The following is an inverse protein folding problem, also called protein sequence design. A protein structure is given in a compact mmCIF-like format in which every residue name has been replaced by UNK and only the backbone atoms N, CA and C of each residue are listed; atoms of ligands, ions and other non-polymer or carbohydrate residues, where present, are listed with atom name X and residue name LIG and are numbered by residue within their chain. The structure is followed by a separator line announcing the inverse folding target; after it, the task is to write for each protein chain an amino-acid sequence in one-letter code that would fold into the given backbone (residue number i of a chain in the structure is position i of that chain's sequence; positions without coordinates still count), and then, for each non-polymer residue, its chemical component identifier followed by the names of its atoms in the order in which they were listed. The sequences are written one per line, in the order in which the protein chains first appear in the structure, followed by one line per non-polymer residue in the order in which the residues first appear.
data_IF_724935878092
#
_entry.id   IF_724935878092
#
_cell.length_a   1.000
_cell.length_b   1.000
_cell.length_c   1.000
_cell.angle_alpha   90.00
_cell.angle_beta   90.00
_cell.angle_gamma   90.00
#
_symmetry.space_group_name_H-M   'P 1'
#
loop_
_entity.id
_entity.type
_entity.pdbx_description
1 polymer ?
#
# COMPACT_ATOMS: atom_id res chain seq x y z
N UNK A 1 11.44 23.70 -7.18
CA UNK A 1 12.19 23.25 -6.18
C UNK A 1 13.87 23.24 -6.86
N UNK A 2 14.34 22.62 -7.33
CA UNK A 2 16.02 22.51 -8.27
C UNK A 2 15.83 23.71 -8.45
N UNK A 3 15.19 24.55 -9.36
CA UNK A 3 15.38 25.75 -10.16
C UNK A 3 15.12 27.14 -8.88
N UNK A 4 14.07 27.15 -8.26
CA UNK A 4 13.90 27.95 -7.39
C UNK A 4 14.30 28.19 -6.22
N UNK A 5 15.14 26.93 -5.82
CA UNK A 5 15.99 27.06 -4.24
C UNK A 5 14.87 26.90 -3.30
N UNK A 6 13.68 26.83 -3.66
CA UNK A 6 12.55 26.75 -2.43
C UNK A 6 12.07 24.87 -2.14
N UNK A 7 12.55 24.44 -1.60
CA UNK A 7 12.28 23.01 -1.46
C UNK A 7 11.14 22.54 0.35
N UNK A 8 10.72 23.71 0.26
CA UNK A 8 9.43 23.42 1.07
C UNK A 8 7.93 23.37 0.86
N UNK A 9 7.71 24.20 -0.21
CA UNK A 9 6.74 24.79 -0.99
C UNK A 9 6.50 24.86 -2.51
N UNK A 10 6.04 23.34 -2.71
CA UNK A 10 5.76 22.64 -3.90
C UNK A 10 4.59 24.04 -4.91
N UNK A 11 5.19 24.05 -6.42
CA UNK A 11 4.88 24.79 -7.45
C UNK A 11 4.36 23.94 -8.52
N UNK A 12 3.24 24.63 -9.58
CA UNK A 12 3.11 23.74 -10.38
C UNK A 12 2.22 25.90 -11.34
N UNK A 13 3.33 25.72 -12.58
CA UNK A 13 3.11 26.71 -13.23
C UNK A 13 2.89 27.81 -12.49
N UNK A 14 4.06 28.33 -11.27
CA UNK A 14 4.24 29.13 -10.90
C UNK A 14 3.41 29.22 -9.12
N UNK A 15 2.14 28.90 -9.59
CA UNK A 15 1.64 28.72 -8.44
C UNK A 15 1.83 27.70 -7.08
N UNK A 16 1.69 27.92 -5.96
CA UNK A 16 1.35 27.13 -4.83
C UNK A 16 1.06 26.18 -5.21
N UNK A 17 0.72 24.38 -5.10
CA UNK A 17 0.29 23.32 -4.86
C UNK A 17 0.33 22.32 -3.91
N UNK A 18 -0.62 22.32 -3.19
CA UNK A 18 -1.18 21.60 -1.86
C UNK A 18 -1.76 20.05 -2.21
N UNK A 19 -2.01 19.66 -3.38
CA UNK A 19 -2.58 18.42 -3.54
C UNK A 19 -2.16 17.10 -2.83
N UNK A 20 -1.00 17.55 -2.83
CA UNK A 20 0.30 16.37 -2.15
C UNK A 20 1.43 16.96 -1.16
N UNK A 21 1.23 16.35 0.01
CA UNK A 21 2.73 16.86 0.95
C UNK A 21 3.99 16.53 -0.11
N UNK A 22 5.10 17.03 0.87
CA UNK A 22 6.26 17.30 0.26
C UNK A 22 7.33 15.97 -0.24
N UNK A 23 7.19 14.99 0.49
CA UNK A 23 8.22 13.47 -0.05
C UNK A 23 8.40 13.29 -1.41
N UNK A 24 7.10 13.60 -1.97
CA UNK A 24 7.51 12.78 -3.37
C UNK A 24 7.89 13.96 -4.12
N UNK A 25 7.84 14.86 -3.97
CA UNK A 25 8.43 16.27 -4.26
C UNK A 25 9.91 16.33 -4.29
N UNK A 26 10.60 16.29 -2.94
CA UNK A 26 12.13 16.08 -2.69
C UNK A 26 12.60 14.75 -3.28
N UNK A 27 12.00 13.60 -3.52
CA UNK A 27 12.52 12.47 -4.20
C UNK A 27 12.11 12.74 -5.67
N UNK A 28 11.64 13.59 -6.38
CA UNK A 28 11.75 14.11 -7.90
C UNK A 28 12.97 15.02 -7.72
N UNK A 29 13.31 15.75 -6.63
CA UNK A 29 13.88 17.10 -6.64
C UNK A 29 15.51 16.69 -6.50
N UNK A 30 15.48 15.72 -5.70
CA UNK A 30 16.96 15.01 -5.70
C UNK A 30 17.27 14.09 -6.77
N UNK A 31 16.55 13.49 -7.32
CA UNK A 31 16.45 13.01 -8.76
C UNK A 31 16.69 13.62 -10.08
N UNK A 32 16.16 14.42 -10.51
CA UNK A 32 16.53 15.39 -10.93
C UNK A 32 17.76 16.80 -10.49
N UNK A 33 17.95 16.59 -9.55
CA UNK A 33 19.26 17.38 -8.94
C UNK A 33 20.36 16.27 -9.71
N UNK A 34 20.51 15.05 -9.37
CA UNK A 34 21.61 13.84 -9.52
C UNK A 34 21.60 13.84 -11.30
N UNK A 35 20.70 13.72 -12.20
CA UNK A 35 20.58 13.01 -13.23
C UNK A 35 19.80 14.44 -14.27
N UNK A 36 19.57 15.05 -14.11
CA UNK A 36 19.13 16.13 -15.12
C UNK A 36 17.28 16.02 -15.34
N UNK A 37 16.94 16.97 -15.88
CA UNK A 37 15.92 16.68 -16.28
C UNK A 37 15.67 15.91 -17.52
N UNK A 38 14.82 14.56 -17.39
CA UNK A 38 14.62 14.08 -18.04
C UNK A 38 13.49 12.96 -17.67
N UNK A 39 12.79 12.27 -18.78
CA UNK A 39 12.25 10.58 -18.31
C UNK A 39 12.90 9.77 -17.15
N UNK A 40 14.16 9.48 -17.53
CA UNK A 40 14.47 8.50 -16.41
C UNK A 40 14.65 9.16 -15.00
N UNK A 41 15.30 10.16 -14.70
CA UNK A 41 15.02 11.08 -13.37
C UNK A 41 14.05 11.23 -13.02
N UNK A 42 13.11 11.12 -14.08
CA UNK A 42 11.60 11.42 -13.30
C UNK A 42 10.94 10.25 -12.68
N UNK A 43 10.89 9.32 -13.31
CA UNK A 43 10.62 7.89 -13.11
C UNK A 43 11.32 6.74 -12.06
N UNK A 44 12.71 7.42 -11.89
CA UNK A 44 13.44 6.81 -10.82
C UNK A 44 13.29 6.63 -9.35
N UNK A 45 12.46 7.52 -8.49
CA UNK A 45 11.81 7.16 -7.36
C UNK A 45 10.49 6.12 -7.18
N UNK A 46 10.01 6.48 -8.42
CA UNK A 46 9.49 5.34 -8.06
C UNK A 46 9.68 3.68 -8.58
N UNK A 47 10.39 3.76 -9.44
CA UNK A 47 11.37 2.20 -9.75
C UNK A 47 12.16 1.72 -8.57
N UNK A 48 12.61 3.04 -7.78
CA UNK A 48 13.57 2.63 -7.02
C UNK A 48 12.22 2.19 -5.55
N UNK A 49 11.47 2.72 -5.29
CA UNK A 49 10.32 2.52 -4.16
C UNK A 49 9.41 0.41 -4.87
N UNK A 50 9.28 0.90 -5.98
CA UNK A 50 8.87 -0.43 -6.49
C UNK A 50 10.00 -1.50 -6.43
N UNK A 51 11.12 -1.70 -6.12
CA UNK A 51 12.12 -2.58 -6.03
C UNK A 51 12.49 -2.51 -4.94
N UNK A 52 12.60 -1.70 -3.65
CA UNK A 52 12.13 -1.68 -2.32
C UNK A 52 11.09 -2.65 -2.20
N UNK A 53 9.91 -2.46 -2.43
CA UNK A 53 8.29 -3.06 -2.03
C UNK A 53 8.43 -4.67 -2.23
N UNK A 54 9.47 -5.05 -3.74
CA UNK A 54 9.72 -6.43 -4.25
C UNK A 54 10.68 -7.03 -2.94
N UNK A 55 11.75 -6.42 -2.48
CA UNK A 55 12.81 -6.78 -1.77
C UNK A 55 12.08 -6.98 -0.30
N UNK A 56 11.16 -6.06 -0.07
CA UNK A 56 10.52 -6.19 1.21
C UNK A 56 9.81 -6.88 1.71
N UNK A 57 8.91 -6.95 0.45
CA UNK A 57 7.67 -8.31 0.09
C UNK A 57 8.37 -9.90 0.65
N UNK A 58 9.36 -10.24 -0.29
CA UNK A 58 10.34 -11.43 -0.12
C UNK A 58 10.71 -11.22 1.58
N UNK A 59 11.43 -10.72 2.04
CA UNK A 59 12.09 -10.40 3.68
C UNK A 59 10.81 -10.79 4.14
N UNK A 60 9.64 -10.24 4.23
CA UNK A 60 8.50 -10.16 5.08
C UNK A 60 8.00 -11.73 5.21
N UNK A 61 7.70 -12.02 4.03
CA UNK A 61 6.85 -13.11 3.35
C UNK A 61 7.73 -14.62 4.20
N UNK A 62 9.25 -14.02 3.88
CA UNK A 62 10.73 -15.34 4.20
C UNK A 62 10.59 -15.37 5.75
N UNK A 63 10.24 -14.30 6.17
CA UNK A 63 10.26 -14.17 7.65
C UNK A 63 8.78 -15.20 8.30
N UNK A 64 7.76 -14.78 8.38
CA UNK A 64 6.64 -14.83 8.47
C UNK A 64 6.17 -16.66 8.32
N UNK A 65 6.66 -16.79 7.06
CA UNK A 65 5.90 -18.27 6.21
C UNK A 65 7.48 -19.05 6.04
N UNK A 66 7.90 -18.92 4.78
CA UNK A 66 8.91 -19.59 4.45
C UNK A 66 9.49 -19.07 3.66
N UNK A 67 11.16 -19.36 2.78
CA UNK A 67 11.88 -18.70 1.95
C UNK A 67 11.17 -18.73 0.44
N UNK A 68 10.38 -20.14 0.04
CA UNK A 68 9.65 -20.31 -1.26
C UNK A 68 8.59 -19.31 -1.38
N UNK A 69 7.54 -19.45 0.03
CA UNK A 69 6.73 -18.39 -0.43
C UNK A 69 6.91 -17.02 -0.41
N UNK A 70 7.83 -16.44 0.10
CA UNK A 70 8.77 -15.39 0.20
C UNK A 70 8.92 -15.05 -1.28
N UNK A 71 10.01 -16.01 -1.81
CA UNK A 71 10.23 -15.90 -3.39
C UNK A 71 8.68 -15.95 -4.10
N UNK A 72 7.89 -16.42 -4.21
CA UNK A 72 6.75 -16.58 -4.98
C UNK A 72 5.65 -15.22 -4.55
N UNK A 73 5.92 -14.27 -3.70
CA UNK A 73 5.23 -13.79 -3.05
C UNK A 73 5.60 -12.31 -3.73
N UNK A 74 6.84 -12.21 -3.90
CA UNK A 74 8.22 -11.10 -4.85
C UNK A 74 7.74 -11.06 -6.08
N UNK A 75 7.48 -12.53 -6.34
CA UNK A 75 7.08 -12.35 -7.93
C UNK A 75 6.22 -12.26 -8.56
N UNK A 76 4.71 -12.55 -7.59
CA UNK A 76 3.71 -12.15 -7.80
C UNK A 76 3.49 -10.98 -7.51
N UNK A 77 3.65 -9.92 -6.67
CA UNK A 77 3.94 -8.54 -6.75
C UNK A 77 4.39 -7.81 -7.94
N UNK A 78 5.79 -8.37 -7.97
CA UNK A 78 6.22 -7.58 -9.25
C UNK A 78 5.91 -8.14 -10.28
N UNK A 79 5.23 -8.88 -10.73
CA UNK A 79 4.43 -8.89 -12.03
C UNK A 79 3.02 -8.67 -12.07
N UNK A 80 2.28 -8.32 -11.23
CA UNK A 80 0.96 -7.92 -11.25
C UNK A 80 1.10 -6.83 -12.07
N UNK A 81 0.10 -6.16 -12.81
CA UNK A 81 -0.01 -5.13 -13.84
C UNK A 81 -0.15 -3.74 -13.09
N UNK A 82 -1.02 -3.65 -12.48
CA UNK A 82 -0.98 -2.39 -11.63
C UNK A 82 0.16 -1.97 -10.97
N UNK A 83 1.33 -3.19 -10.17
CA UNK A 83 2.16 -2.99 -9.65
C UNK A 83 3.48 -2.31 -10.57
N UNK A 84 3.17 -2.99 -11.39
CA UNK A 84 4.45 -2.81 -12.73
C UNK A 84 3.91 -1.29 -13.55
N UNK A 85 2.98 -1.19 -13.51
CA UNK A 85 2.13 0.32 -14.15
C UNK A 85 2.97 1.44 -13.16
N UNK A 86 2.35 1.20 -11.69
CA UNK A 86 2.76 2.20 -10.80
C UNK A 86 4.13 2.49 -10.65
N UNK A 87 4.64 1.41 -10.57
CA UNK A 87 6.66 1.36 -10.30
C UNK A 87 7.57 2.50 -11.42
N UNK A 88 6.44 2.34 -12.42
CA UNK A 88 7.38 3.11 -13.50
C UNK A 88 6.73 4.70 -13.70
N UNK A 89 5.74 4.67 -13.17
CA UNK A 89 4.39 5.73 -13.32
C UNK A 89 5.63 7.27 -11.97
N UNK A 90 5.18 8.45 -12.68
CA UNK A 90 5.61 9.64 -11.96
C UNK A 90 4.30 9.84 -10.78
N UNK A 91 4.48 9.16 -9.83
CA UNK A 91 3.35 9.28 -9.09
C UNK A 91 3.30 8.84 -7.42
N UNK A 92 2.96 9.12 -6.62
CA UNK A 92 3.21 9.26 -5.48
C UNK A 92 2.93 7.49 -4.46
N UNK A 93 2.40 7.04 -5.82
CA UNK A 93 1.40 5.71 -4.79
C UNK A 93 2.35 4.82 -4.99
N UNK A 94 4.12 4.38 -5.70
CA UNK A 94 5.16 3.41 -5.40
C UNK A 94 5.63 3.55 -4.15
N UNK A 95 5.91 4.91 -3.72
CA UNK A 95 6.47 5.24 -2.37
C UNK A 95 5.69 5.11 -1.02
N UNK A 96 3.74 5.63 -1.57
CA UNK A 96 3.18 5.35 -0.21
C UNK A 96 2.61 3.21 -0.16
N UNK A 97 3.05 2.81 -1.21
CA UNK A 97 3.32 1.44 -0.91
C UNK A 97 3.78 0.97 -0.04
N UNK A 98 5.32 1.41 -0.31
CA UNK A 98 6.29 1.22 0.28
C UNK A 98 6.42 1.39 1.84
N UNK A 99 6.08 2.60 1.88
CA UNK A 99 6.07 2.48 3.66
C UNK A 99 4.70 2.38 4.42
N UNK A 100 3.52 2.09 3.57
CA UNK A 100 2.14 1.47 4.45
C UNK A 100 2.82 -0.03 4.52
N UNK A 101 3.75 -0.20 3.48
CA UNK A 101 3.75 -1.94 4.01
C UNK A 101 4.93 -1.97 4.65
N UNK A 102 5.77 -1.49 5.03
CA UNK A 102 6.64 -0.93 6.10
C UNK A 102 6.18 -0.75 7.32
N UNK A 103 4.97 0.07 7.32
CA UNK A 103 4.60 0.07 8.96
C UNK A 103 3.45 -1.20 8.98
N UNK A 104 3.00 -1.06 8.17
CA UNK A 104 1.53 -2.42 8.27
C UNK A 104 2.78 -3.68 8.96
N UNK A 105 3.31 -4.12 8.01
CA UNK A 105 4.47 -4.95 8.67
C UNK A 105 4.94 -5.39 9.75
N UNK A 106 5.71 -3.89 9.51
CA UNK A 106 5.78 -3.98 11.27
C UNK A 106 5.25 -3.35 12.81
N UNK A 107 4.04 -3.46 12.22
CA UNK A 107 3.19 -3.31 13.76
C UNK A 107 3.28 -5.41 13.52
N UNK A 108 2.83 -5.77 12.65
CA UNK A 108 2.62 -7.40 13.05
C UNK A 108 3.78 -7.78 13.34
N UNK A 109 5.11 -7.43 13.23
CA UNK A 109 6.46 -7.92 13.99
C UNK A 109 6.27 -7.39 15.72
N UNK A 110 6.09 -6.46 15.40
CA UNK A 110 6.42 -5.59 16.87
C UNK A 110 5.05 -6.39 18.06
N UNK A 111 3.82 -6.77 17.07
CA UNK A 111 2.86 -7.83 17.96
C UNK A 111 3.82 -8.90 18.11
N UNK A 112 4.32 -9.78 17.16
CA UNK A 112 4.62 -10.91 17.46
C UNK A 112 6.27 -11.42 18.30
N UNK A 113 7.02 -10.27 17.65
CA UNK A 113 8.69 -10.59 18.01
C UNK A 113 9.12 -9.91 18.64
N UNK A 114 9.95 -8.27 18.55
CA UNK A 114 10.07 -7.38 19.19
C UNK A 114 9.24 -6.22 19.44
N UNK A 115 8.90 -5.43 20.34
CA UNK A 115 8.35 -4.38 20.53
C UNK A 115 9.18 -3.08 19.56
N UNK A 116 10.36 -3.17 19.00
CA UNK A 116 11.28 -1.93 18.85
C UNK A 116 10.47 -2.07 17.01
N UNK A 117 10.05 -2.71 16.82
CA UNK A 117 9.61 -2.72 15.16
C UNK A 117 8.31 -2.05 15.46
N UNK A 118 7.56 -1.39 16.74
CA UNK A 118 6.13 -0.33 16.38
C UNK A 118 7.38 1.17 16.17
N UNK A 119 8.79 1.36 16.91
CA UNK A 119 9.06 2.48 16.11
C UNK A 119 9.37 2.64 14.60
N UNK A 120 9.36 1.26 13.99
CA UNK A 120 9.37 1.70 12.62
C UNK A 120 8.20 1.67 12.03
N UNK A 121 7.74 1.17 12.62
CA UNK A 121 6.03 1.27 11.92
C UNK A 121 5.35 2.89 11.96
N UNK A 122 5.84 3.43 13.12
CA UNK A 122 5.52 5.09 13.50
C UNK A 122 6.33 5.83 12.25
N UNK A 123 7.66 5.71 11.72
CA UNK A 123 8.61 6.15 11.34
C UNK A 123 7.97 6.00 9.84
N UNK A 124 7.65 4.62 9.75
CA UNK A 124 6.70 4.30 7.89
C UNK A 124 5.61 5.19 7.93
N UNK A 125 5.11 5.15 8.47
CA UNK A 125 3.96 6.04 8.80
C UNK A 125 3.75 7.24 8.60
N UNK A 126 5.07 8.12 9.43
CA UNK A 126 5.07 9.17 8.94
C UNK A 126 5.12 9.68 7.59
N UNK A 127 6.19 9.21 7.02
CA UNK A 127 6.99 9.24 5.56
C UNK A 127 5.61 8.89 4.76
N UNK A 128 4.50 7.92 5.02
CA UNK A 128 3.46 7.69 4.54
C UNK A 128 2.45 8.61 4.19
N UNK A 129 2.55 9.23 5.47
CA UNK A 129 1.79 10.67 5.98
C UNK A 129 2.21 11.92 5.22
N UNK A 130 4.06 12.13 4.73
CA UNK A 130 4.38 12.84 4.31
C UNK A 130 4.41 12.80 2.96
N UNK A 131 3.74 11.14 2.15
CA UNK A 131 3.72 11.20 0.90
C UNK A 131 2.29 11.67 -0.02
N UNK A 132 1.47 10.82 0.79
CA UNK A 132 0.31 11.26 0.49
C UNK A 132 -0.97 11.77 1.70
N UNK A 133 -0.78 12.13 2.66
CA UNK A 133 -1.03 12.91 3.52
C UNK A 133 -2.32 11.95 4.68
N UNK A 134 -2.65 12.47 4.91
CA UNK A 134 -3.70 11.52 6.84
C UNK A 134 -3.79 9.82 6.14
N UNK A 135 -4.31 9.52 4.94
CA UNK A 135 -4.58 7.72 4.95
C UNK A 135 -2.86 7.27 4.96
N UNK A 136 -2.28 7.72 5.03
CA UNK A 136 -0.63 7.15 5.52
C UNK A 136 -0.57 6.65 6.60
N UNK A 137 -1.54 6.99 7.66
CA UNK A 137 -2.08 6.72 9.03
C UNK A 137 -2.70 5.75 8.92
N UNK A 138 -3.60 6.29 8.66
CA UNK A 138 -5.56 6.10 8.96
C UNK A 138 -5.56 4.66 8.69
N UNK A 139 -5.31 4.02 7.36
CA UNK A 139 -5.37 2.89 6.65
C UNK A 139 -4.45 1.90 7.81
N UNK A 140 -2.98 1.80 7.97
CA UNK A 140 -2.53 1.49 8.79
C UNK A 140 -3.16 1.29 10.14
N UNK A 141 -3.45 1.65 10.90
CA UNK A 141 -4.23 2.32 12.30
C UNK A 141 -5.07 1.92 12.14
N UNK A 142 -5.96 1.79 11.37
CA UNK A 142 -7.58 1.22 11.23
C UNK A 142 -6.89 0.15 11.07
N UNK A 143 -6.58 -0.78 10.33
CA UNK A 143 -6.02 -2.11 9.71
C UNK A 143 -5.62 -3.16 11.43
N UNK A 144 -4.69 -1.78 12.24
CA UNK A 144 -4.01 -2.88 13.41
C UNK A 144 -5.02 -2.78 14.61
N UNK A 145 -6.17 -1.64 14.52
CA UNK A 145 -6.93 -1.99 15.67
C UNK A 145 -8.65 -2.69 15.64
N UNK A 146 -8.58 -3.05 14.06
CA UNK A 146 -9.25 -4.07 13.45
C UNK A 146 -8.69 -5.29 14.01
N UNK A 147 -7.41 -5.90 13.72
CA UNK A 147 -6.63 -6.74 13.86
C UNK A 147 -6.78 -7.37 15.58
N UNK A 148 -6.46 -6.25 16.20
CA UNK A 148 -6.11 -6.76 17.81
C UNK A 148 -7.44 -6.85 18.34
N UNK A 149 -8.56 -6.02 17.27
CA UNK A 149 -10.45 -6.08 18.05
C UNK A 149 -10.88 -7.69 17.36
N UNK A 150 -10.23 -8.65 16.42
CA UNK A 150 -10.57 -9.85 15.99
C UNK A 150 -9.89 -10.79 16.83
N UNK A 151 -8.43 -10.50 17.49
CA UNK A 151 -7.71 -11.29 18.23
C UNK A 151 -8.33 -11.09 19.40
N UNK A 152 -8.89 -10.30 20.21
CA UNK A 152 -9.57 -9.56 21.58
C UNK A 152 -8.84 -9.50 22.34
N UNK A 153 -7.51 -8.97 21.86
CA UNK A 153 -6.44 -8.29 22.55
C UNK A 153 -5.90 -6.83 22.12
N UNK A 154 -7.11 -6.01 23.28
CA UNK A 154 -7.12 -4.71 23.19
C UNK A 154 -5.86 -4.33 24.13
N UNK A 155 -5.54 -5.19 25.16
CA UNK A 155 -4.15 -4.83 25.84
C UNK A 155 -3.06 -4.53 25.16
N UNK A 156 -2.73 -5.21 24.36
CA UNK A 156 -1.73 -4.46 23.26
C UNK A 156 -1.53 -2.93 22.99
N UNK A 157 -2.68 -2.14 23.12
CA UNK A 157 -2.67 -1.05 22.91
C UNK A 157 -1.83 -0.25 23.90
N UNK A 158 -1.71 -0.48 24.89
CA UNK A 158 -0.77 -0.09 26.34
C UNK A 158 0.56 -0.81 25.51
N UNK A 159 1.49 -1.49 25.05
CA UNK A 159 2.39 -2.08 24.67
C UNK A 159 2.89 -1.60 23.12
N UNK A 160 2.03 -1.20 22.06
CA UNK A 160 2.12 -0.44 21.16
C UNK A 160 3.24 0.85 21.64
N UNK A 161 3.76 1.06 21.90
CA UNK A 161 4.68 2.53 22.65
C UNK A 161 4.01 3.87 22.19
N UNK A 162 2.50 3.64 22.10
CA UNK A 162 1.93 5.02 21.62
C UNK A 162 2.27 6.43 22.01
N UNK A 163 2.92 6.69 22.63
CA UNK A 163 3.15 8.19 23.37
C UNK A 163 4.92 8.19 22.73
N UNK A 164 5.73 7.43 22.70
CA UNK A 164 7.30 7.45 22.30
C UNK A 164 6.65 7.34 20.47
N UNK A 165 6.01 6.32 20.07
CA UNK A 165 5.95 6.28 18.88
C UNK A 165 5.44 7.59 17.88
N UNK A 166 4.37 8.14 18.64
CA UNK A 166 3.50 9.34 18.28
C UNK A 166 4.45 10.17 18.52
N UNK A 167 5.65 10.30 19.01
CA UNK A 167 6.45 11.52 19.21
C UNK A 167 7.32 11.67 18.36
N UNK A 168 7.86 10.23 18.05
CA UNK A 168 8.97 9.89 16.80
C UNK A 168 7.87 10.51 15.04
N UNK A 169 6.97 9.77 15.58
CA UNK A 169 5.89 10.26 13.73
C UNK A 169 5.91 11.53 14.16
N UNK A 170 5.54 12.32 14.87
CA UNK A 170 5.34 13.83 14.84
C UNK A 170 6.75 14.52 14.93
N UNK A 171 7.77 13.86 15.67
CA UNK A 171 9.28 14.77 14.97
C UNK A 171 8.98 14.32 13.43
N UNK A 172 9.53 13.32 12.68
CA UNK A 172 8.67 12.96 11.27
C UNK A 172 8.18 13.89 10.08
N UNK A 173 6.75 13.82 10.67
CA UNK A 173 5.74 14.65 9.67
C UNK A 173 5.42 15.72 9.97
N UNK A 174 5.46 16.23 11.40
CA UNK A 174 5.10 17.49 12.04
C UNK A 174 5.80 18.80 10.95
N UNK A 175 7.09 18.65 11.20
CA UNK A 175 7.58 20.26 10.94
C UNK A 175 7.49 20.80 9.44
N UNK A 176 7.19 19.71 8.02
CA UNK A 176 6.49 20.17 6.98
C UNK A 176 4.98 20.98 7.27
N UNK A 177 4.30 20.09 7.53
CA UNK A 177 3.17 20.78 7.77
C UNK A 177 2.69 22.06 8.54
N UNK A 178 3.55 22.41 9.53
CA UNK A 178 3.65 23.50 10.60
C UNK A 178 4.40 24.47 9.52
N UNK A 179 5.89 24.43 8.90
CA UNK A 179 5.79 25.13 7.93
C UNK A 179 4.79 25.81 6.97
N UNK A 180 4.24 24.82 6.39
CA UNK A 180 2.73 25.01 4.86
C UNK A 180 1.73 25.61 6.09
N UNK A 181 1.65 25.17 7.20
CA UNK A 181 0.54 26.50 7.45
C UNK A 181 1.23 27.65 8.02
N UNK A 182 2.24 27.89 8.69
CA UNK A 182 2.83 29.52 8.72
C UNK A 182 3.13 30.04 7.93
N UNK A 183 3.85 29.82 6.87
CA UNK A 183 3.43 30.02 5.48
C UNK A 183 2.29 30.64 4.30
N UNK A 184 1.39 29.83 4.60
CA UNK A 184 0.51 29.78 3.67
C UNK A 184 -0.67 29.84 4.23
N UNK A 185 -0.64 29.83 5.46
CA UNK A 185 -2.27 29.90 6.67
C UNK A 185 -3.23 29.23 6.19
N UNK A 186 -4.44 29.72 5.98
CA UNK A 186 -5.57 29.20 5.73
C UNK A 186 -5.85 28.34 4.12
N UNK A 187 -4.67 29.25 3.28
CA UNK A 187 -5.09 28.57 1.82
C UNK A 187 -4.48 27.03 1.76
N UNK A 188 -3.42 26.68 2.61
CA UNK A 188 -2.79 25.65 2.83
C UNK A 188 -3.88 24.30 3.52
N UNK A 189 -4.48 24.93 4.13
CA UNK A 189 -5.55 24.52 5.39
C UNK A 189 -6.29 24.19 4.36
N UNK A 190 -7.28 24.96 4.05
CA UNK A 190 -8.61 24.48 2.88
C UNK A 190 -8.18 24.14 1.69
N UNK A 191 -7.52 23.79 1.34
CA UNK A 191 -7.30 23.30 -0.05
C UNK A 191 -6.52 21.93 0.65
N UNK A 192 -5.59 21.86 1.23
CA UNK A 192 -5.32 20.53 1.51
C UNK A 192 -5.93 19.76 2.36
N UNK A 193 -6.61 20.01 3.56
CA UNK A 193 -7.44 19.31 4.39
C UNK A 193 -8.84 19.27 4.25
N UNK A 194 -9.27 20.23 3.26
CA UNK A 194 -11.09 20.41 3.00
C UNK A 194 -10.83 20.32 1.88
N UNK A 195 -10.25 20.81 0.64
CA UNK A 195 -10.28 20.24 -1.02
C UNK A 195 -10.09 19.18 -1.08
N UNK A 196 -8.84 18.31 -0.64
CA UNK A 196 -7.95 17.23 -1.22
C UNK A 196 -8.22 16.20 -0.18
N UNK A 197 -8.72 16.28 0.49
CA UNK A 197 -8.79 15.49 1.42
C UNK A 197 -10.55 14.41 1.74
N UNK A 198 -11.02 15.79 3.08
CA UNK A 198 -12.61 16.00 3.36
C UNK A 198 -13.28 15.70 1.82
N UNK A 199 -13.92 16.89 1.14
CA UNK A 199 -14.39 16.66 -0.24
C UNK A 199 -14.22 15.32 -0.92
N UNK A 200 -13.09 14.94 -0.97
CA UNK A 200 -12.95 13.81 -1.67
C UNK A 200 -13.30 12.51 -1.50
N UNK A 201 -13.10 12.55 0.19
CA UNK A 201 -13.81 11.46 0.84
C UNK A 201 -15.30 11.53 0.71
N UNK A 202 -15.97 12.74 0.64
CA UNK A 202 -17.53 12.87 0.90
C UNK A 202 -18.32 13.13 -0.36
N UNK A 203 -17.38 13.55 -1.39
CA UNK A 203 -18.18 13.89 -2.50
C UNK A 203 -17.71 13.34 -3.71
N UNK A 204 -18.27 12.57 -4.73
CA UNK A 204 -17.68 11.68 -5.70
C UNK A 204 -17.09 12.79 -6.70
N UNK A 205 -15.82 13.01 -7.07
CA UNK A 205 -15.17 13.64 -8.38
C UNK A 205 -15.92 13.61 -9.10
N UNK A 206 -15.50 11.57 -9.89
CA UNK A 206 -16.14 11.46 -10.85
C UNK A 206 -16.97 10.58 -10.86
N UNK A 207 -18.52 10.94 -11.15
CA UNK A 207 -19.35 9.75 -10.97
C UNK A 207 -19.29 8.64 -11.62
N UNK A 208 -18.78 8.73 -13.16
CA UNK A 208 -18.72 7.20 -13.85
C UNK A 208 -17.29 6.68 -13.10
N UNK A 209 -17.16 6.69 -12.27
CA UNK A 209 -16.47 5.64 -11.27
C UNK A 209 -17.39 5.02 -9.89
N UNK A 210 -18.38 5.84 -9.09
CA UNK A 210 -19.14 5.58 -8.27
C UNK A 210 -19.42 4.51 -7.95
N UNK A 211 -19.55 3.33 -8.76
CA UNK A 211 -20.07 2.00 -9.18
C UNK A 211 -19.60 1.06 -7.36
N UNK A 212 -20.80 0.51 -6.80
CA UNK A 212 -20.18 -0.55 -6.14
C UNK A 212 -18.86 -1.76 -6.57
N UNK A 213 -19.11 -2.13 -8.07
CA UNK A 213 -18.63 -3.14 -8.37
C UNK A 213 -16.85 -2.64 -9.29
N UNK A 214 -16.78 -1.33 -9.01
CA UNK A 214 -15.89 -0.38 -9.48
C UNK A 214 -14.28 -1.17 -8.86
N UNK A 215 -14.13 -1.18 -7.67
CA UNK A 215 -12.54 -1.81 -6.70
C UNK A 215 -12.32 -2.89 -7.25
N UNK A 216 -14.08 -4.03 -7.25
CA UNK A 216 -13.79 -5.46 -7.97
C UNK A 216 -12.94 -5.53 -8.96
N UNK A 217 -13.93 -5.05 -10.03
CA UNK A 217 -13.43 -5.23 -11.51
C UNK A 217 -11.90 -4.65 -11.64
N UNK A 218 -11.25 -3.51 -10.66
CA UNK A 218 -9.72 -2.77 -10.95
C UNK A 218 -8.79 -3.84 -9.67
N UNK A 219 -9.65 -4.25 -8.94
CA UNK A 219 -8.93 -5.35 -7.83
C UNK A 219 -8.10 -6.21 -9.26
N UNK A 220 -9.14 -7.35 -10.24
CA UNK A 220 -9.10 -8.23 -10.83
C UNK A 220 -8.00 -7.88 -11.90
N UNK A 221 -8.34 -6.34 -12.09
CA UNK A 221 -7.76 -6.03 -13.93
C UNK A 221 -5.74 -6.06 -12.88
N UNK A 222 -5.94 -5.18 -11.99
CA UNK A 222 -4.87 -4.36 -11.36
C UNK A 222 -3.72 -5.86 -10.63
N UNK A 223 -4.22 -6.68 -10.16
CA UNK A 223 -4.07 -7.89 -10.09
C UNK A 223 -3.70 -8.71 -10.73
N UNK A 224 -3.72 -8.70 -12.36
CA UNK A 224 -3.81 -9.66 -13.10
C UNK A 224 -2.08 -9.81 -13.35
N UNK A 225 -1.77 -11.12 -13.72
CA UNK A 225 -2.34 -12.29 -14.20
C UNK A 225 -3.08 -13.52 -13.10
N UNK A 226 -2.17 -12.57 -11.82
CA UNK A 226 -2.14 -13.25 -10.49
C UNK A 226 -3.98 -13.39 -10.11
N UNK A 227 -4.95 -13.19 -10.00
CA UNK A 227 -6.09 -13.10 -10.23
C UNK A 227 -7.30 -14.10 -10.80
N UNK A 228 -6.53 -14.69 -11.44
CA UNK A 228 -6.94 -15.91 -12.17
C UNK A 228 -6.24 -16.95 -11.62
N UNK A 229 -5.21 -17.19 -10.80
CA UNK A 229 -4.60 -18.44 -10.31
C UNK A 229 -5.14 -18.26 -9.23
N UNK A 230 -5.38 -16.89 -8.35
CA UNK A 230 -5.95 -16.89 -7.02
C UNK A 230 -7.22 -17.73 -7.01
N UNK A 231 -8.29 -17.13 -7.88
CA UNK A 231 -9.45 -17.67 -7.79
C UNK A 231 -9.61 -19.32 -7.77
N UNK A 232 -9.30 -20.04 -8.64
CA UNK A 232 -8.94 -21.60 -9.01
C UNK A 232 -8.61 -21.90 -7.46
N UNK A 233 -7.41 -21.63 -7.06
CA UNK A 233 -6.90 -22.32 -6.08
C UNK A 233 -7.55 -22.08 -4.62
N UNK A 234 -8.36 -20.70 -4.52
CA UNK A 234 -8.98 -20.55 -3.24
C UNK A 234 -10.23 -21.34 -3.57
N UNK A 235 -11.11 -21.34 -4.68
CA UNK A 235 -12.37 -22.84 -4.64
C UNK A 235 -11.88 -23.97 -4.29
N UNK A 236 -10.53 -24.48 -4.71
CA UNK A 236 -10.47 -25.96 -4.45
C UNK A 236 -10.20 -25.85 -2.96
N UNK A 237 -9.25 -24.80 -2.27
CA UNK A 237 -9.04 -24.98 -0.94
C UNK A 237 -10.51 -25.21 -0.25
N UNK A 238 -11.36 -23.96 -0.46
CA UNK A 238 -12.99 -24.20 0.15
C UNK A 238 -13.29 -25.23 -0.01
N UNK A 239 -13.13 -26.65 -1.69
CA UNK A 239 -14.03 -27.67 -1.73
C UNK A 239 -13.21 -28.70 -0.43
N UNK A 240 -11.86 -28.64 -0.40
CA UNK A 240 -10.67 -29.81 0.47
C UNK A 240 -11.32 -29.57 1.44
N UNK A 241 -10.56 -28.16 2.16
CA UNK A 241 -10.47 -28.26 3.30
C UNK A 241 -11.41 -27.06 4.22
N UNK A 242 -12.44 -26.34 3.82
CA UNK A 242 -13.08 -25.42 4.15
C UNK A 242 -12.39 -24.11 4.44
N UNK A 243 -13.36 -22.66 3.94
CA UNK A 243 -12.41 -21.63 4.22
C UNK A 243 -12.99 -21.37 5.93
N UNK A 244 -12.14 -21.10 6.54
CA UNK A 244 -12.08 -21.16 8.31
C UNK A 244 -11.46 -20.17 7.81
N UNK A 245 -11.68 -18.25 8.28
CA UNK A 245 -11.15 -17.58 8.67
C UNK A 245 -10.34 -17.04 10.34
N UNK A 246 -11.08 -17.64 11.12
CA UNK A 246 -10.78 -18.24 12.46
C UNK A 246 -9.80 -19.67 12.61
N UNK A 247 -9.76 -20.25 11.39
CA UNK A 247 -9.01 -21.10 11.68
C UNK A 247 -7.37 -21.06 10.79
N UNK A 248 -7.31 -19.58 10.03
CA UNK A 248 -6.09 -19.40 9.48
C UNK A 248 -5.16 -19.00 10.86
N UNK A 249 -3.70 -19.29 10.29
CA UNK A 249 -2.60 -18.87 10.53
C UNK A 249 -2.82 -17.44 11.47
N UNK A 250 -2.42 -16.72 12.22
CA UNK A 250 -2.14 -15.22 12.74
C UNK A 250 -1.69 -14.60 11.66
N UNK A 251 -0.74 -14.69 11.17
CA UNK A 251 -0.18 -13.98 9.70
C UNK A 251 -1.12 -14.19 8.77
N UNK A 252 -1.84 -15.14 7.98
CA UNK A 252 -3.04 -15.00 7.56
C UNK A 252 -3.96 -13.80 8.04
N UNK A 253 -4.83 -14.10 8.91
CA UNK A 253 -5.38 -13.50 9.24
C UNK A 253 -5.20 -11.80 9.64
N UNK A 254 -3.80 -11.63 9.62
CA UNK A 254 -3.42 -10.26 9.97
C UNK A 254 -3.30 -9.73 8.52
N UNK A 255 -3.14 -10.31 7.18
CA UNK A 255 -2.94 -10.01 5.85
C UNK A 255 -4.41 -9.79 5.55
N UNK A 256 -5.01 -10.75 6.10
CA UNK A 256 -6.18 -10.75 5.60
C UNK A 256 -7.10 -9.45 5.84
N UNK A 257 -7.16 -8.99 6.93
CA UNK A 257 -7.51 -7.75 7.82
C UNK A 257 -7.21 -6.84 7.12
N UNK A 258 -5.90 -7.07 6.75
CA UNK A 258 -5.08 -5.09 6.10
C UNK A 258 -5.58 -5.34 4.49
N UNK A 259 -5.46 -6.08 3.86
CA UNK A 259 -5.81 -6.11 2.27
C UNK A 259 -7.72 -6.21 2.44
N UNK A 260 -8.18 -6.58 3.03
CA UNK A 260 -9.50 -6.18 3.36
C UNK A 260 -10.30 -4.69 3.74
N UNK A 261 -9.40 -4.40 4.92
CA UNK A 261 -10.01 -3.07 5.40
C UNK A 261 -9.52 -1.79 4.07
N UNK A 262 -8.27 -2.45 3.58
CA UNK A 262 -8.09 -1.06 1.95
C UNK A 262 -9.26 -1.31 1.16
N UNK A 263 -9.79 -2.68 0.77
CA UNK A 263 -10.78 -2.51 -0.05
C UNK A 263 -12.25 -1.62 0.45
N UNK A 264 -12.56 -2.01 1.80
CA UNK A 264 -13.46 -2.03 2.06
C UNK A 264 -13.53 0.21 2.36
N UNK A 265 -11.90 0.68 3.11
CA UNK A 265 -12.47 1.97 3.40
C UNK A 265 -12.75 2.52 2.30
N UNK A 266 -11.97 2.02 0.81
CA UNK A 266 -11.91 2.90 -0.60
C UNK A 266 -13.26 2.78 -0.93
N UNK A 267 -13.98 1.37 -0.71
CA UNK A 267 -15.31 1.34 -1.21
C UNK A 267 -16.30 2.18 -0.50
N UNK A 268 -15.57 2.40 0.59
CA UNK A 268 -17.26 3.12 1.31
C UNK A 268 -16.70 5.05 1.05
N UNK A 269 -15.35 5.57 0.19
CA UNK A 269 -15.24 6.44 0.26
C UNK A 269 -15.67 6.78 -1.24
N UNK A 270 -16.52 8.15 -1.27
CA UNK A 270 -17.62 8.83 -2.12
C UNK A 270 -16.31 9.29 -3.46
N UNK A 271 -15.22 9.47 -3.63
CA UNK A 271 -14.47 9.50 -4.70
C UNK A 271 -13.57 8.43 -5.07
N UNK A 272 -13.87 7.59 -6.18
CA UNK A 272 -12.90 6.75 -6.54
C UNK A 272 -11.69 6.65 -7.91
N UNK A 273 -10.67 6.08 -7.28
CA UNK A 273 -9.51 6.17 -8.36
C UNK A 273 -9.21 4.93 -8.59
N UNK A 274 -8.29 4.41 -9.93
CA UNK A 274 -8.05 3.21 -10.04
C UNK A 274 -7.21 2.55 -8.88
N UNK A 275 -6.26 3.44 -8.37
CA UNK A 275 -4.87 3.20 -7.88
C UNK A 275 -5.34 3.20 -6.17
N UNK A 276 -6.46 3.38 -5.82
CA UNK A 276 -6.74 3.73 -4.16
C UNK A 276 -6.57 1.90 -3.61
N UNK A 277 -7.24 1.04 -4.62
CA UNK A 277 -6.61 -0.39 -3.67
C UNK A 277 -5.30 -0.87 -3.79
N UNK A 278 -4.62 -0.25 -4.59
CA UNK A 278 -3.13 -0.56 -4.88
C UNK A 278 -2.47 -1.18 -3.42
N UNK A 279 -2.23 -0.48 -2.03
CA UNK A 279 -1.59 -1.10 -0.93
C UNK A 279 -2.03 -2.55 -0.43
N UNK A 280 -3.31 -2.94 -0.85
CA UNK A 280 -3.91 -3.83 -0.46
C UNK A 280 -2.98 -5.29 -1.45
N UNK A 281 -2.85 -4.55 -2.43
CA UNK A 281 -1.79 -5.85 -2.97
C UNK A 281 -0.72 -6.48 -2.24
N UNK A 282 0.14 -6.03 -1.44
CA UNK A 282 0.87 -6.51 -0.39
C UNK A 282 0.72 -7.45 0.23
N UNK A 283 -0.82 -7.43 0.48
CA UNK A 283 -1.29 -8.08 1.83
C UNK A 283 -1.63 -9.94 0.61
N UNK A 284 -2.38 -9.17 -0.55
CA UNK A 284 -3.02 -10.37 -1.48
C UNK A 284 -1.79 -11.17 -2.33
N UNK A 285 -0.82 -10.52 -2.47
CA UNK A 285 0.59 -11.10 -3.11
C UNK A 285 0.92 -12.34 -2.64
N UNK A 286 1.05 -12.23 -0.88
CA UNK A 286 1.57 -12.66 -0.10
C UNK A 286 0.91 -13.64 0.69
N UNK A 287 -0.38 -13.37 0.58
CA UNK A 287 -1.50 -15.17 0.53
C UNK A 287 -2.08 -15.52 -0.67
N UNK A 288 -1.70 -14.76 -1.94
CA UNK A 288 -1.69 -15.82 -3.18
C UNK A 288 -0.60 -17.09 -3.01
N UNK A 289 0.58 -16.20 -2.64
CA UNK A 289 1.72 -16.77 -2.94
C UNK A 289 1.56 -18.10 -1.76
N UNK A 290 1.12 -17.93 -0.54
CA UNK A 290 0.98 -18.36 0.18
C UNK A 290 -0.10 -20.13 -0.13
N UNK A 291 -1.07 -19.31 -0.36
CA UNK A 291 -1.89 -20.71 -1.09
C UNK A 291 -1.74 -21.35 -2.21
N UNK A 292 -0.73 -20.78 -3.04
CA UNK A 292 -0.41 -21.49 -4.11
C UNK A 292 0.72 -22.77 -3.38
N UNK A 293 1.84 -22.21 -2.48
CA UNK A 293 2.60 -22.71 -1.96
C UNK A 293 2.31 -24.56 -1.11
N UNK A 294 0.73 -24.11 -0.92
CA UNK A 294 0.50 -25.30 0.17
C UNK A 294 -0.49 -26.27 -1.30
N UNK A 295 -0.28 -26.18 -2.18
CA UNK A 295 -0.11 -27.06 -3.52
C UNK A 295 0.81 -27.49 -3.91
N UNK A 296 1.29 -29.34 -3.43
CA UNK A 296 2.65 -29.82 -3.99
C UNK A 296 2.40 -30.41 -5.41
N UNK A 297 2.98 -31.11 -6.13
CA UNK A 297 2.94 -31.95 -7.11
C UNK A 297 1.47 -31.30 -8.42
N UNK A 298 0.84 -32.72 -8.77
CA UNK A 298 -0.12 -32.50 -10.07
C UNK A 298 -0.91 -31.38 -9.48
N UNK A 299 -1.23 -31.15 -8.59
CA UNK A 299 -2.22 -30.15 -7.64
C UNK A 299 -1.93 -28.44 -8.45
N UNK A 300 -1.05 -28.07 -7.97
CA UNK A 300 -0.32 -26.72 -8.40
C UNK A 300 -0.15 -26.43 -9.85
N UNK A 301 0.23 -27.86 -10.15
CA UNK A 301 0.45 -27.73 -11.86
C UNK A 301 -1.12 -27.39 -12.79
N UNK A 302 -1.80 -28.55 -12.19
CA UNK A 302 -3.30 -27.66 -12.90
C UNK A 302 -3.92 -26.59 -12.29
N UNK A 303 -3.74 -26.02 -11.29
CA UNK A 303 -4.29 -24.73 -11.28
C UNK A 303 -3.67 -23.48 -11.85
N UNK A 304 -1.97 -23.81 -11.32
CA UNK A 304 -1.62 -22.90 -12.72
C UNK A 304 -1.33 -22.78 -14.37
N UNK A 305 -1.80 -24.29 -14.77
CA UNK A 305 -2.48 -24.74 -15.88
C UNK A 305 -3.69 -24.04 -16.51
N UNK A 306 -4.71 -24.02 -15.47
CA UNK A 306 -5.91 -23.42 -15.57
C UNK A 306 -5.89 -22.00 -15.17
N UNK A 307 -5.07 -21.12 -14.69
CA UNK A 307 -4.56 -19.83 -15.20
C UNK A 307 -3.68 -19.27 -16.08
N UNK A 308 -2.79 -20.29 -16.54
CA UNK A 308 -2.31 -20.28 -17.50
C UNK A 308 -3.34 -19.94 -19.02
N UNK A 309 -3.75 -20.95 -19.26
CA UNK A 309 -4.89 -21.28 -20.02
C UNK A 309 -6.06 -19.92 -19.93
N UNK A 310 -6.51 -19.38 -18.91
CA UNK A 310 -7.05 -18.17 -18.92
C UNK A 310 -6.48 -17.17 -19.61
N UNK A 311 -5.43 -16.99 -18.97
CA UNK A 311 -4.13 -15.81 -18.96
C UNK A 311 -3.98 -15.41 -20.91
N UNK A 312 -4.05 -17.05 -21.51
CA UNK A 312 -3.53 -16.93 -22.95
C UNK A 312 -4.63 -16.49 -23.79
N UNK A 313 -5.71 -17.22 -23.37
CA UNK A 313 -7.12 -16.91 -24.09
C UNK A 313 -7.56 -15.33 -24.03
N UNK A 314 -6.94 -14.57 -22.69
CA UNK A 314 -7.34 -13.36 -23.21
C UNK A 314 -6.23 -12.21 -23.68
N UNK A 315 -5.33 -12.90 -24.05
CA UNK A 315 -4.01 -12.17 -24.52
C UNK A 315 -4.45 -12.23 -26.36
N UNK A 316 -5.45 -13.24 -26.80
CA UNK A 316 -6.04 -14.12 -27.89
C UNK A 316 -7.03 -13.09 -28.59
N UNK A 317 -7.88 -12.37 -27.36
CA UNK A 317 -8.85 -11.30 -27.72
C UNK A 317 -8.67 -10.08 -27.69
#
# INVERSE_FOLDING_TARGET
MVLSGDWMSPRIYGHYWYDKPIFFYWELALSFAAFSFNEFAARLPSAVFGVASVLYTFWFSSKVYDRKTGWTAALILGTSFEFWILSKAVVTDAALFFFMSVSIASFYLGYREDRKYYFLCYAAAALAVLTKGPIGLALPGLSAILFLLWRRDLREMLHVRLISGMVLFLLLCAPWYIYMTACHGTDFLLNFFGVHNYLRATVAEHQSTAHWWFYIAMYFAGFFPWSFFMLPALFRKRKEHGLSFARADMATQFLLVWGVTVLLVFQLIATKYTTYTFPSLFAFAILTAKLLAGYDGAVGRKALMTGAVYTLSLIHI
#
